data_IF_421405274116
#
_entry.id   IF_421405274116
#
_cell.length_a   1.000
_cell.length_b   1.000
_cell.length_c   1.000
_cell.angle_alpha   90.00
_cell.angle_beta   90.00
_cell.angle_gamma   90.00
#
_symmetry.space_group_name_H-M   'P 1'
#
loop_
_entity.id
_entity.type
_entity.pdbx_description
1 polymer ?
#
# COMPACT_ATOMS: atom_id res chain seq x y z
N UNK A 1 31.35 25.62 -64.99
CA UNK A 1 31.15 26.51 -63.39
C UNK A 1 29.93 25.96 -62.64
N UNK A 2 30.54 25.81 -61.16
CA UNK A 2 29.48 25.31 -60.22
C UNK A 2 29.24 26.69 -59.47
N UNK A 3 27.91 27.04 -59.29
CA UNK A 3 27.35 27.81 -58.42
C UNK A 3 27.09 27.57 -57.22
N UNK A 4 27.47 27.83 -55.78
CA UNK A 4 27.42 26.96 -54.31
C UNK A 4 25.98 27.49 -53.85
N UNK A 5 25.84 26.13 -53.04
CA UNK A 5 24.70 26.02 -51.94
C UNK A 5 25.20 26.89 -51.15
N UNK A 6 23.92 28.14 -50.21
CA UNK A 6 24.31 28.55 -49.17
C UNK A 6 23.04 28.59 -48.43
N UNK A 7 22.56 27.05 -47.54
CA UNK A 7 21.35 27.14 -46.42
C UNK A 7 21.98 27.61 -45.01
N UNK A 8 21.10 28.45 -44.59
CA UNK A 8 21.18 29.02 -43.34
C UNK A 8 21.47 28.30 -41.84
N UNK A 9 22.73 28.83 -41.99
CA UNK A 9 23.14 27.87 -40.24
C UNK A 9 22.69 28.51 -39.28
N UNK A 10 21.12 28.63 -38.70
CA UNK A 10 21.04 28.69 -37.48
C UNK A 10 22.16 27.89 -36.20
N UNK A 11 23.41 28.35 -35.87
CA UNK A 11 23.74 27.37 -34.83
C UNK A 11 23.47 28.31 -33.63
N UNK A 12 22.69 28.01 -32.92
CA UNK A 12 22.10 28.95 -31.36
C UNK A 12 23.54 27.90 -30.67
N UNK A 13 23.46 28.78 -29.73
CA UNK A 13 25.18 28.96 -28.94
C UNK A 13 23.99 28.56 -27.58
N UNK A 14 23.24 28.04 -27.13
CA UNK A 14 22.55 27.78 -25.88
C UNK A 14 23.67 26.76 -25.02
N UNK A 15 24.53 27.56 -23.96
CA UNK A 15 25.25 27.13 -22.70
C UNK A 15 24.68 26.71 -22.59
N UNK A 16 23.62 25.49 -21.86
CA UNK A 16 23.03 24.89 -21.06
C UNK A 16 23.89 24.51 -20.18
N UNK A 17 23.73 24.92 -18.55
CA UNK A 17 24.16 24.01 -17.73
C UNK A 17 24.00 22.33 -17.66
N UNK A 18 24.74 21.89 -17.86
CA UNK A 18 24.57 20.21 -18.28
C UNK A 18 23.78 19.86 -17.09
N UNK A 19 22.77 20.02 -16.27
CA UNK A 19 21.75 19.08 -15.50
C UNK A 19 21.42 18.20 -16.56
N UNK A 20 21.94 16.66 -16.04
CA UNK A 20 21.43 15.74 -16.48
C UNK A 20 19.81 14.97 -16.26
N UNK A 21 19.40 15.55 -17.33
CA UNK A 21 17.76 15.42 -16.61
C UNK A 21 17.32 14.17 -17.32
N UNK A 22 17.40 12.49 -16.47
CA UNK A 22 17.44 11.19 -17.15
C UNK A 22 15.96 11.07 -17.26
N UNK A 23 15.61 11.29 -18.83
CA UNK A 23 14.19 11.30 -19.58
C UNK A 23 13.34 10.28 -18.75
N UNK A 24 12.36 10.24 -18.28
CA UNK A 24 11.11 9.16 -18.13
C UNK A 24 11.39 8.23 -19.03
N UNK A 25 11.26 7.11 -18.98
CA UNK A 25 11.74 5.54 -19.60
C UNK A 25 10.26 4.52 -19.07
N UNK A 26 9.80 4.07 -19.97
CA UNK A 26 8.68 3.48 -19.86
C UNK A 26 9.01 2.35 -19.12
N UNK A 27 8.37 2.06 -17.64
CA UNK A 27 8.43 1.03 -16.79
C UNK A 27 7.18 -0.06 -17.22
N UNK A 28 7.83 -0.95 -17.47
CA UNK A 28 6.42 -2.00 -17.87
C UNK A 28 6.71 -2.35 -16.76
N UNK A 29 5.13 -3.02 -16.05
CA UNK A 29 4.57 -3.81 -14.72
C UNK A 29 5.16 -5.51 -14.86
N UNK A 30 5.50 -5.61 -13.89
CA UNK A 30 5.72 -6.86 -13.61
C UNK A 30 4.42 -7.98 -14.00
N UNK A 31 4.94 -8.88 -14.70
CA UNK A 31 4.37 -10.22 -15.02
C UNK A 31 5.50 -11.18 -15.05
N UNK A 32 5.33 -11.75 -13.55
CA UNK A 32 6.13 -13.27 -13.40
C UNK A 32 5.93 -14.25 -13.77
N UNK A 33 7.19 -15.18 -14.81
CA UNK A 33 6.34 -16.17 -15.39
C UNK A 33 5.84 -17.32 -14.23
N UNK A 34 6.55 -17.37 -12.93
CA UNK A 34 5.84 -18.27 -12.07
C UNK A 34 5.74 -17.59 -10.35
N UNK A 35 4.77 -18.28 -9.52
CA UNK A 35 4.28 -17.29 -8.76
C UNK A 35 5.73 -17.70 -7.34
N UNK A 36 5.97 -17.01 -6.63
CA UNK A 36 6.65 -16.51 -5.75
C UNK A 36 6.40 -17.51 -4.35
N UNK A 37 5.15 -17.84 -4.45
CA UNK A 37 4.52 -18.72 -3.23
C UNK A 37 3.53 -19.61 -3.83
N UNK A 38 3.78 -21.23 -3.83
CA UNK A 38 3.02 -21.66 -4.45
C UNK A 38 1.27 -21.62 -3.66
N UNK A 39 1.10 -21.12 -2.51
CA UNK A 39 -0.08 -20.99 -1.93
C UNK A 39 -0.39 -20.11 -1.35
N UNK A 40 -1.88 -19.08 -1.49
CA UNK A 40 -1.61 -17.52 -0.80
C UNK A 40 -1.41 -18.38 0.97
N UNK A 41 -1.33 -17.17 1.81
CA UNK A 41 -1.33 -17.40 3.30
C UNK A 41 -3.07 -17.69 3.27
N UNK A 42 -3.15 -18.25 4.80
CA UNK A 42 -4.51 -18.27 5.27
C UNK A 42 -4.17 -16.85 6.58
N UNK A 43 -5.97 -16.38 6.28
CA UNK A 43 -6.12 -15.48 7.45
C UNK A 43 -5.51 -15.72 8.91
N UNK A 44 -4.87 -15.46 9.59
CA UNK A 44 -4.58 -15.89 11.02
C UNK A 44 -5.57 -15.26 12.04
N UNK A 45 -6.06 -14.44 11.77
CA UNK A 45 -7.18 -13.75 12.50
C UNK A 45 -8.68 -13.66 12.12
N UNK A 46 -9.15 -14.92 12.30
CA UNK A 46 -10.31 -15.48 12.34
C UNK A 46 -11.47 -14.70 12.78
N UNK A 47 -12.76 -14.69 12.80
CA UNK A 47 -13.75 -14.28 14.07
C UNK A 47 -13.43 -15.06 15.44
N UNK A 48 -12.85 -16.52 15.47
CA UNK A 48 -12.99 -16.99 17.06
C UNK A 48 -11.68 -16.61 17.36
N UNK A 49 -10.58 -16.16 17.12
CA UNK A 49 -9.45 -15.99 17.54
C UNK A 49 -9.38 -14.32 17.56
N UNK A 50 -10.29 -13.81 17.68
CA UNK A 50 -10.84 -12.09 17.59
C UNK A 50 -11.16 -12.43 18.92
N UNK A 51 -12.42 -12.89 19.02
CA UNK A 51 -13.32 -12.51 20.39
C UNK A 51 -12.83 -14.08 21.26
N UNK A 52 -12.48 -13.36 22.38
CA UNK A 52 -11.42 -14.75 23.13
C UNK A 52 -12.09 -15.46 24.29
N UNK A 53 -13.26 -14.87 25.08
CA UNK A 53 -13.56 -15.19 26.06
C UNK A 53 -14.75 -13.74 26.36
N UNK A 54 -15.97 -14.12 27.97
CA UNK A 54 -16.56 -13.26 27.81
C UNK A 54 -15.91 -12.63 29.29
N UNK A 55 -15.51 -11.73 29.25
CA UNK A 55 -15.37 -10.38 31.00
C UNK A 55 -16.61 -10.96 31.88
N UNK A 56 -16.36 -11.83 32.91
CA UNK A 56 -17.30 -12.18 34.00
C UNK A 56 -16.84 -11.84 35.39
N UNK A 57 -16.74 -10.46 35.29
CA UNK A 57 -16.96 -9.64 36.69
C UNK A 57 -17.86 -9.50 37.05
N UNK A 58 -18.09 -9.33 38.51
CA UNK A 58 -19.81 -8.83 39.16
C UNK A 58 -20.11 -7.55 38.67
N UNK A 59 -18.96 -6.65 38.30
CA UNK A 59 -19.46 -5.53 37.76
C UNK A 59 -20.31 -5.63 36.03
N UNK A 60 -19.44 -6.02 35.73
CA UNK A 60 -19.83 -6.61 34.16
C UNK A 60 -20.95 -6.83 33.83
N UNK A 61 -21.67 -7.97 34.88
CA UNK A 61 -22.76 -8.88 34.66
C UNK A 61 -24.03 -8.29 35.14
N UNK A 62 -23.61 -7.39 36.71
CA UNK A 62 -24.68 -6.56 36.83
C UNK A 62 -24.88 -5.11 36.65
N UNK A 63 -23.53 -4.44 36.38
CA UNK A 63 -23.87 -2.75 35.65
C UNK A 63 -23.77 -2.63 34.12
N UNK A 64 -23.29 -4.18 33.35
CA UNK A 64 -22.96 -3.21 31.72
C UNK A 64 -23.86 -4.23 31.22
N UNK A 65 -24.52 -5.70 31.52
CA UNK A 65 -25.36 -6.27 30.81
C UNK A 65 -26.37 -6.00 30.96
N UNK A 66 -27.15 -6.16 32.28
CA UNK A 66 -28.44 -5.64 32.32
C UNK A 66 -28.73 -4.53 32.34
N UNK A 67 -28.04 -3.07 32.92
CA UNK A 67 -28.60 -2.10 32.98
C UNK A 67 -28.73 -1.49 31.52
N UNK A 68 -27.30 -1.83 30.76
CA UNK A 68 -27.03 -0.65 29.43
C UNK A 68 -27.00 -1.82 28.04
N UNK A 69 -27.52 -2.88 28.29
CA UNK A 69 -27.14 -3.73 27.26
C UNK A 69 -25.91 -4.12 26.16
N UNK A 70 -24.68 -3.65 27.13
CA UNK A 70 -23.38 -4.10 26.69
C UNK A 70 -22.72 -5.12 27.35
N UNK A 71 -22.06 -6.22 25.99
CA UNK A 71 -21.61 -6.94 26.44
C UNK A 71 -20.11 -6.92 26.24
N UNK A 72 -19.07 -7.42 27.11
CA UNK A 72 -17.61 -7.24 27.49
C UNK A 72 -17.20 -8.56 27.26
N UNK A 73 -15.81 -8.30 26.27
CA UNK A 73 -15.44 -9.68 25.89
C UNK A 73 -13.79 -9.12 25.90
N UNK A 74 -12.71 -10.28 26.17
CA UNK A 74 -11.50 -9.98 25.83
C UNK A 74 -10.77 -10.62 24.87
N UNK A 75 -10.24 -9.54 23.71
CA UNK A 75 -10.02 -9.70 22.53
C UNK A 75 -8.81 -9.82 22.27
N UNK A 76 -7.96 -10.41 20.90
CA UNK A 76 -6.98 -10.55 20.68
C UNK A 76 -6.42 -8.50 20.49
N UNK A 77 -5.22 -9.01 21.19
CA UNK A 77 -4.15 -6.93 20.74
C UNK A 77 -4.49 -6.77 19.08
N UNK A 78 -4.39 -7.68 18.32
CA UNK A 78 -4.41 -7.02 16.91
C UNK A 78 -5.49 -6.69 16.39
N UNK A 79 -6.90 -7.45 17.15
CA UNK A 79 -8.01 -6.85 16.19
C UNK A 79 -8.22 -5.35 16.18
N UNK A 80 -8.68 -4.69 15.32
CA UNK A 80 -8.86 -3.59 15.09
C UNK A 80 -11.04 -3.52 15.06
N UNK A 81 -11.28 -2.22 15.81
CA UNK A 81 -12.65 -2.26 15.88
C UNK A 81 -13.11 -1.56 14.28
N UNK A 82 -12.52 -1.04 13.35
CA UNK A 82 -13.08 -0.84 12.34
C UNK A 82 -13.58 -1.23 10.98
#
# INVERSE_FOLDING_TARGET
MVQERQSPTRFNNLQAEVQENKERTLKKERNPRYPRISAPRRQKLDQYQILKYPLTTESVMKKKIEDNNTLVFIVDIQADKK
#
